data_IF_702299172738
#
_entry.id   IF_702299172738
#
_cell.length_a   1.000
_cell.length_b   1.000
_cell.length_c   1.000
_cell.angle_alpha   90.00
_cell.angle_beta   90.00
_cell.angle_gamma   90.00
#
_symmetry.space_group_name_H-M   'P 1'
#
loop_
_entity.id
_entity.type
_entity.pdbx_description
1 polymer ?
#
# COMPACT_ATOMS: atom_id res chain seq x y z
N UNK A 1 -0.96 -31.40 11.46
CA UNK A 1 0.51 -30.32 11.94
C UNK A 1 -0.33 -30.12 13.70
N UNK A 2 0.45 -30.35 14.78
CA UNK A 2 0.16 -30.18 15.88
C UNK A 2 1.47 -29.07 16.58
N UNK A 3 1.17 -29.16 18.06
CA UNK A 3 2.09 -28.07 18.61
C UNK A 3 3.28 -28.30 18.94
N UNK A 4 3.91 -29.44 18.60
CA UNK A 4 5.29 -29.83 18.83
C UNK A 4 6.22 -29.96 17.45
N UNK A 5 5.17 -30.10 16.50
CA UNK A 5 5.45 -30.32 14.96
C UNK A 5 5.67 -28.59 14.27
N UNK A 6 4.33 -28.07 14.93
CA UNK A 6 4.76 -26.54 14.83
C UNK A 6 6.17 -25.66 15.05
N UNK A 7 5.96 -26.18 16.61
CA UNK A 7 7.81 -25.75 16.73
C UNK A 7 9.14 -26.05 16.85
N UNK A 8 9.22 -26.85 15.68
CA UNK A 8 9.81 -27.96 14.87
C UNK A 8 10.28 -26.74 13.57
N UNK A 9 8.60 -26.72 12.60
CA UNK A 9 8.71 -26.27 11.66
C UNK A 9 8.73 -25.29 11.45
N UNK A 10 8.06 -24.16 12.45
CA UNK A 10 8.39 -22.74 12.65
C UNK A 10 9.96 -22.48 13.04
N UNK A 11 10.81 -23.25 13.73
CA UNK A 11 12.28 -22.51 13.62
C UNK A 11 13.15 -23.04 12.35
N UNK A 12 12.42 -24.05 11.78
CA UNK A 12 13.39 -24.38 10.10
C UNK A 12 13.01 -23.79 9.59
N UNK A 13 11.41 -22.66 9.68
CA UNK A 13 11.11 -21.55 8.55
C UNK A 13 12.14 -20.15 8.98
N UNK A 14 11.87 -19.75 10.34
CA UNK A 14 12.85 -19.17 10.73
C UNK A 14 14.46 -18.90 10.47
N UNK A 15 15.15 -20.03 10.48
CA UNK A 15 16.37 -20.48 9.77
C UNK A 15 16.43 -19.98 8.65
N UNK A 16 15.72 -20.21 8.07
CA UNK A 16 15.56 -20.19 6.27
C UNK A 16 15.66 -19.04 5.68
N UNK A 17 14.15 -18.14 6.73
CA UNK A 17 14.40 -16.93 6.03
C UNK A 17 15.30 -15.95 6.26
N UNK A 18 16.26 -16.19 7.39
CA UNK A 18 16.84 -15.20 7.92
C UNK A 18 18.72 -16.00 7.03
N UNK A 19 18.73 -16.91 6.47
CA UNK A 19 19.77 -17.62 5.32
C UNK A 19 19.32 -16.71 4.35
N UNK A 20 18.00 -16.96 4.03
CA UNK A 20 17.54 -16.16 2.39
C UNK A 20 18.15 -14.20 2.16
N UNK A 21 17.57 -14.62 3.85
CA UNK A 21 17.98 -12.42 3.30
C UNK A 21 19.38 -12.11 3.53
N UNK A 22 20.02 -12.99 4.45
CA UNK A 22 21.82 -12.39 4.79
C UNK A 22 22.26 -12.62 3.02
N UNK A 23 21.76 -14.10 2.71
CA UNK A 23 22.25 -14.54 1.40
C UNK A 23 21.90 -14.13 -0.11
N UNK A 24 20.93 -12.76 0.12
CA UNK A 24 19.82 -12.82 -1.14
C UNK A 24 20.62 -12.24 -2.42
N UNK A 25 21.96 -11.29 -2.12
CA UNK A 25 22.35 -10.87 -2.88
C UNK A 25 23.20 -12.11 -3.78
N UNK A 26 23.05 -13.33 -3.93
CA UNK A 26 23.45 -14.26 -4.37
C UNK A 26 22.38 -14.70 -5.04
N UNK A 27 20.94 -13.86 -5.32
CA UNK A 27 19.97 -14.94 -5.76
C UNK A 27 19.90 -13.95 -7.35
N UNK A 28 19.36 -13.84 -8.55
CA UNK A 28 19.12 -13.50 -9.19
C UNK A 28 17.86 -12.62 -8.62
N UNK A 29 17.99 -11.24 -9.34
CA UNK A 29 17.18 -10.01 -8.21
C UNK A 29 15.90 -10.43 -9.28
N UNK A 30 15.02 -10.24 -11.01
CA UNK A 30 14.37 -10.47 -11.10
C UNK A 30 14.39 -11.51 -12.22
N UNK A 31 13.49 -12.27 -12.16
CA UNK A 31 13.51 -14.04 -12.48
C UNK A 31 13.35 -13.98 -13.92
N UNK A 32 13.90 -15.29 -14.62
CA UNK A 32 14.00 -15.37 -16.17
C UNK A 32 12.49 -16.50 -17.03
N UNK A 33 12.04 -16.28 -16.07
CA UNK A 33 10.35 -16.88 -16.27
C UNK A 33 9.80 -16.35 -17.21
N UNK A 34 8.62 -16.87 -18.48
CA UNK A 34 7.81 -16.72 -18.72
C UNK A 34 6.61 -16.74 -17.93
N UNK A 35 5.57 -15.96 -18.71
CA UNK A 35 4.08 -15.99 -18.15
C UNK A 35 3.67 -17.70 -18.24
N UNK A 36 3.24 -17.89 -17.39
CA UNK A 36 2.46 -18.93 -17.38
C UNK A 36 3.82 -19.90 -17.15
N UNK A 37 4.51 -20.05 -16.29
CA UNK A 37 5.74 -20.72 -16.31
C UNK A 37 5.23 -22.06 -15.04
N UNK A 38 4.38 -21.39 -14.24
CA UNK A 38 4.42 -22.10 -12.74
C UNK A 38 3.35 -22.95 -12.99
N UNK A 39 2.02 -22.99 -13.99
CA UNK A 39 1.17 -23.96 -14.11
C UNK A 39 1.31 -25.53 -14.48
N UNK A 40 2.57 -25.27 -15.53
CA UNK A 40 2.74 -27.19 -15.55
C UNK A 40 3.61 -28.03 -14.40
N UNK A 41 4.36 -27.08 -13.73
CA UNK A 41 4.94 -27.67 -12.24
C UNK A 41 3.59 -27.58 -11.65
N UNK A 42 2.33 -27.58 -11.29
CA UNK A 42 2.03 -27.96 -9.86
C UNK A 42 0.68 -29.11 -10.53
N UNK A 43 -0.67 -29.37 -9.83
CA UNK A 43 -1.21 -30.41 -10.57
C UNK A 43 -2.28 -29.73 -11.08
N UNK A 44 -3.13 -29.92 -11.81
CA UNK A 44 -4.31 -29.33 -12.11
C UNK A 44 -5.29 -29.60 -11.00
N UNK A 45 -5.72 -30.29 -10.09
CA UNK A 45 -6.57 -30.20 -9.09
C UNK A 45 -5.56 -30.13 -7.60
N UNK A 46 -6.52 -29.67 -6.60
CA UNK A 46 -6.25 -29.91 -5.55
C UNK A 46 -5.85 -31.41 -4.82
N UNK A 47 -4.92 -31.64 -4.27
CA UNK A 47 -4.66 -33.07 -3.33
C UNK A 47 -5.88 -33.00 -2.73
N UNK A 48 -6.50 -34.89 -2.94
CA UNK A 48 -7.23 -35.42 -1.70
C UNK A 48 -6.65 -35.57 -0.83
N UNK A 49 -5.70 -36.22 -0.39
CA UNK A 49 -5.15 -36.36 0.76
C UNK A 49 -3.86 -35.47 1.23
N UNK A 50 -3.63 -35.17 2.73
CA UNK A 50 -2.52 -34.34 2.73
C UNK A 50 -1.58 -34.93 2.67
N UNK A 51 -0.49 -34.03 1.92
CA UNK A 51 0.97 -33.99 2.16
C UNK A 51 1.79 -33.41 3.05
N UNK A 52 3.38 -33.86 3.24
CA UNK A 52 4.42 -33.49 4.35
C UNK A 52 4.75 -32.43 4.33
N UNK A 53 4.93 -32.16 5.58
CA UNK A 53 5.72 -30.54 5.46
C UNK A 53 6.77 -30.21 4.70
N UNK A 54 7.36 -31.45 4.50
CA UNK A 54 9.26 -31.33 3.77
C UNK A 54 8.61 -31.30 2.40
N UNK A 55 7.27 -32.11 1.78
CA UNK A 55 7.22 -32.23 0.69
C UNK A 55 6.97 -30.53 -0.52
N UNK A 56 5.70 -30.12 0.77
CA UNK A 56 5.69 -28.66 0.48
C UNK A 56 6.59 -27.65 0.20
N UNK A 57 7.75 -27.83 1.45
CA UNK A 57 8.80 -26.90 1.01
C UNK A 57 9.58 -27.29 0.31
N UNK A 58 10.11 -28.35 0.05
CA UNK A 58 11.16 -28.95 -1.40
C UNK A 58 10.23 -27.46 -2.48
N UNK A 59 8.96 -27.94 -2.48
CA UNK A 59 8.41 -27.15 -3.87
C UNK A 59 8.53 -25.61 -3.70
N UNK A 60 8.95 -24.91 -2.44
CA UNK A 60 9.31 -23.73 -2.21
C UNK A 60 10.41 -22.94 -2.83
N UNK A 61 11.63 -24.24 -2.88
CA UNK A 61 12.69 -23.51 -3.77
C UNK A 61 12.97 -24.01 -5.13
N UNK A 62 11.89 -24.98 -5.47
CA UNK A 62 12.09 -25.78 -6.92
C UNK A 62 11.60 -24.99 -7.55
N UNK A 63 9.72 -24.58 -7.36
CA UNK A 63 8.63 -24.06 -7.98
C UNK A 63 8.54 -23.01 -8.02
N UNK A 64 8.69 -22.25 -6.67
CA UNK A 64 8.08 -21.07 -6.06
C UNK A 64 9.47 -19.54 -6.59
N UNK A 65 10.51 -20.16 -5.78
CA UNK A 65 11.73 -19.43 -5.64
C UNK A 65 12.11 -18.69 -7.19
N UNK A 66 12.75 -19.73 -8.10
CA UNK A 66 13.19 -19.13 -9.46
C UNK A 66 12.16 -18.45 -9.93
N UNK A 67 10.74 -18.12 -9.83
CA UNK A 67 9.97 -16.96 -10.25
C UNK A 67 9.49 -15.77 -9.40
N UNK A 68 10.45 -15.77 -7.93
CA UNK A 68 10.31 -14.31 -7.29
C UNK A 68 11.27 -13.62 -7.85
N UNK A 69 10.52 -12.39 -7.78
CA UNK A 69 11.37 -11.01 -7.72
C UNK A 69 11.67 -10.86 -6.46
N UNK A 70 13.15 -10.53 -6.29
CA UNK A 70 13.82 -10.30 -4.88
C UNK A 70 13.96 -9.15 -4.20
N UNK A 71 12.74 -8.48 -4.39
CA UNK A 71 12.69 -6.96 -3.95
C UNK A 71 13.29 -6.63 -2.44
N UNK A 72 13.80 -7.41 -1.81
CA UNK A 72 15.03 -6.84 -0.58
C UNK A 72 16.66 -7.30 -1.09
N UNK A 73 16.76 -7.93 -2.45
CA UNK A 73 17.91 -7.67 -2.62
C UNK A 73 18.56 -6.39 -3.12
N UNK A 74 20.31 -6.09 -2.80
CA UNK A 74 20.93 -4.88 -2.79
C UNK A 74 20.87 -4.33 -3.86
N UNK A 75 20.69 -5.42 -5.29
CA UNK A 75 20.65 -4.52 -6.87
C UNK A 75 19.08 -4.26 -7.24
N UNK A 76 18.43 -4.10 -6.24
CA UNK A 76 16.61 -4.06 -6.90
C UNK A 76 16.78 -2.57 -6.46
N UNK A 77 16.28 -1.94 -7.35
CA UNK A 77 15.69 -0.52 -7.42
C UNK A 77 14.77 0.07 -8.41
N UNK A 78 13.60 -0.90 -8.58
CA UNK A 78 12.34 -0.25 -8.77
C UNK A 78 10.84 0.09 -7.52
N UNK A 79 10.38 0.75 -8.33
CA UNK A 79 8.85 0.71 -7.67
C UNK A 79 9.20 2.13 -6.57
N UNK A 80 8.73 1.55 -5.55
CA UNK A 80 9.12 1.50 -4.03
C UNK A 80 9.66 0.35 -3.27
N UNK A 81 10.84 1.01 -2.59
CA UNK A 81 11.30 -0.43 -1.27
C UNK A 81 9.72 -1.13 -0.69
N UNK A 82 9.71 -2.25 -0.92
CA UNK A 82 9.15 -3.31 -0.06
C UNK A 82 9.80 -3.35 1.08
N UNK A 83 9.50 -2.34 2.43
CA UNK A 83 10.54 -2.42 3.48
C UNK A 83 9.50 -3.52 4.37
N UNK A 84 11.23 -4.10 5.07
CA UNK A 84 11.26 -5.56 5.84
C UNK A 84 12.29 -5.52 7.02
N UNK A 85 11.83 -5.73 8.39
CA UNK A 85 12.75 -6.04 8.86
C UNK A 85 12.43 -7.69 10.12
N UNK A 86 13.63 -8.10 10.54
CA UNK A 86 13.45 -9.05 11.28
C UNK A 86 12.49 -8.78 12.77
N UNK A 87 12.48 -7.49 13.50
CA UNK A 87 11.51 -7.25 14.04
C UNK A 87 9.87 -7.45 13.66
N UNK A 88 9.70 -7.28 12.36
CA UNK A 88 8.69 -6.89 11.81
C UNK A 88 7.59 -8.26 11.43
N UNK A 89 8.98 -9.42 10.69
CA UNK A 89 8.54 -10.52 10.33
C UNK A 89 8.19 -11.35 12.21
N UNK A 90 8.50 -11.04 13.11
CA UNK A 90 8.63 -11.88 14.22
C UNK A 90 6.99 -11.50 14.94
N UNK A 91 6.87 -9.97 14.73
CA UNK A 91 5.27 -9.30 15.30
C UNK A 91 4.33 -9.55 14.55
N UNK A 92 4.47 -10.22 12.89
CA UNK A 92 3.76 -10.56 12.00
C UNK A 92 3.46 -12.17 12.47
N UNK A 93 4.20 -13.05 12.95
CA UNK A 93 4.08 -14.23 12.80
C UNK A 93 3.54 -14.47 14.38
N UNK A 94 3.83 -13.20 15.68
CA UNK A 94 2.74 -13.50 16.66
C UNK A 94 1.09 -13.02 16.68
N UNK A 95 1.48 -11.65 15.79
CA UNK A 95 -0.37 -11.97 14.92
C UNK A 95 -1.20 -12.88 14.42
N UNK A 96 -0.28 -13.87 13.24
CA UNK A 96 -0.70 -15.17 12.62
C UNK A 96 -1.48 -16.01 14.10
N UNK A 97 0.05 -16.05 14.96
CA UNK A 97 -1.06 -16.95 16.29
C UNK A 97 -1.79 -16.34 17.34
N UNK A 98 -1.76 -15.49 17.42
CA UNK A 98 -3.17 -14.27 18.36
C UNK A 98 -4.39 -14.74 17.78
N UNK A 99 -4.51 -14.68 16.21
CA UNK A 99 -5.73 -14.56 15.27
C UNK A 99 -6.49 -13.50 15.78
N UNK A 100 -6.79 -12.43 16.33
CA UNK A 100 -7.84 -11.57 16.47
C UNK A 100 -8.00 -10.84 15.42
N UNK A 101 -9.37 -11.01 15.43
CA UNK A 101 -10.14 -9.86 14.34
C UNK A 101 -10.29 -8.43 15.27
N UNK A 102 -10.20 -8.02 15.34
CA UNK A 102 -10.25 -6.35 16.37
C UNK A 102 -11.14 -5.57 15.29
N UNK A 103 -12.32 -6.09 14.94
CA UNK A 103 -13.55 -4.94 14.27
C UNK A 103 -13.70 -3.96 15.07
N UNK A 104 -13.95 -4.16 16.57
CA UNK A 104 -14.20 -3.31 17.67
C UNK A 104 -13.64 -3.48 18.95
N UNK A 105 -13.26 -2.44 19.47
CA UNK A 105 -12.70 -2.55 21.19
C UNK A 105 -13.40 -3.80 21.84
N UNK A 106 -14.33 -3.96 21.54
CA UNK A 106 -14.69 -5.38 22.40
C UNK A 106 -14.42 -6.95 22.17
N UNK A 107 -14.29 -6.56 20.68
CA UNK A 107 -13.17 -7.78 19.73
C UNK A 107 -12.30 -7.72 20.58
N UNK A 108 -11.27 -6.68 20.79
CA UNK A 108 -10.00 -7.04 21.25
C UNK A 108 -9.61 -5.89 21.81
N UNK A 109 -9.79 -5.53 22.84
CA UNK A 109 -9.62 -4.03 23.79
C UNK A 109 -7.75 -3.67 23.24
N UNK A 110 -6.97 -4.88 23.59
CA UNK A 110 -5.38 -5.00 23.18
C UNK A 110 -5.24 -4.28 22.09
N UNK A 111 -5.87 -4.77 20.69
CA UNK A 111 -5.59 -3.95 19.46
C UNK A 111 -5.74 -2.34 19.44
N UNK A 112 -6.84 -2.02 20.12
CA UNK A 112 -7.61 -0.72 19.84
C UNK A 112 -6.65 0.11 20.63
N UNK A 113 -6.63 -0.26 22.03
CA UNK A 113 -5.85 0.15 22.82
C UNK A 113 -4.51 0.62 22.37
N UNK A 114 -3.85 -0.81 21.52
CA UNK A 114 -2.16 -0.30 21.40
C UNK A 114 -2.24 0.27 20.04
N UNK A 115 -2.69 0.74 19.17
CA UNK A 115 -3.27 1.22 18.12
C UNK A 115 -2.95 2.84 17.91
N UNK A 116 -3.97 2.99 19.17
CA UNK A 116 -3.96 4.13 19.75
C UNK A 116 -2.70 5.07 20.10
N UNK A 117 -1.91 4.30 20.88
CA UNK A 117 -0.78 4.72 21.49
C UNK A 117 0.58 4.87 20.59
N UNK A 118 0.47 3.68 19.71
CA UNK A 118 1.27 3.57 18.54
C UNK A 118 1.53 5.18 17.61
N UNK A 119 0.15 4.97 17.34
CA UNK A 119 -0.36 6.33 16.06
C UNK A 119 0.11 7.46 17.27
N UNK A 120 0.05 7.96 18.38
CA UNK A 120 0.52 8.92 19.32
C UNK A 120 2.15 9.12 19.16
N UNK A 121 2.43 7.64 19.48
CA UNK A 121 3.98 7.78 19.23
C UNK A 121 4.25 8.67 17.90
N UNK A 122 3.80 7.81 16.82
CA UNK A 122 3.99 8.42 15.33
C UNK A 122 3.87 9.67 14.78
N UNK A 123 2.56 10.27 15.52
CA UNK A 123 2.44 11.52 15.87
C UNK A 123 3.31 12.62 16.47
N UNK A 124 3.56 12.06 17.74
CA UNK A 124 5.09 12.97 18.03
C UNK A 124 6.31 12.79 17.62
N UNK A 125 6.74 11.97 17.28
CA UNK A 125 7.99 11.78 16.21
C UNK A 125 8.07 12.61 14.87
N UNK A 126 6.71 13.04 14.59
CA UNK A 126 6.53 13.97 12.90
C UNK A 126 6.15 15.23 13.66
N UNK A 127 6.10 15.23 14.98
CA UNK A 127 5.79 16.61 15.22
C UNK A 127 4.15 16.96 15.14
N UNK A 128 3.22 16.23 15.02
CA UNK A 128 2.13 16.86 14.75
C UNK A 128 1.22 17.28 15.42
N UNK A 129 0.65 18.74 15.18
CA UNK A 129 -0.32 19.08 16.51
C UNK A 129 -1.04 18.73 17.08
N UNK A 130 -1.28 18.67 18.42
CA UNK A 130 -1.63 17.70 19.61
C UNK A 130 -3.15 17.95 19.14
N UNK A 131 -3.84 18.57 18.56
CA UNK A 131 -5.06 18.58 18.03
C UNK A 131 -5.26 17.01 16.60
N UNK A 132 -4.11 16.42 16.43
CA UNK A 132 -3.84 14.87 15.84
C UNK A 132 -3.69 13.59 16.56
N UNK A 133 -3.17 13.95 17.37
CA UNK A 133 -3.07 13.07 18.58
C UNK A 133 -4.35 12.53 19.63
N UNK A 134 -4.58 11.23 19.77
CA UNK A 134 -5.30 10.70 20.43
C UNK A 134 -5.56 11.32 22.13
N UNK A 135 -3.92 11.67 22.83
CA UNK A 135 -4.20 12.07 23.93
C UNK A 135 -4.96 12.08 25.14
N UNK A 136 -5.38 12.77 25.88
CA UNK A 136 -5.96 12.57 27.26
C UNK A 136 -7.74 12.74 27.13
N UNK A 137 -7.43 13.79 25.89
CA UNK A 137 -9.39 14.10 25.88
C UNK A 137 -9.57 14.07 24.59
N UNK A 138 -9.08 13.39 23.60
CA UNK A 138 -10.31 12.24 23.31
C UNK A 138 -10.67 13.10 21.66
N UNK A 139 -9.74 14.41 21.16
CA UNK A 139 -10.47 15.00 19.74
C UNK A 139 -9.96 14.61 18.85
N UNK A 140 -8.40 14.06 19.13
CA UNK A 140 -7.83 13.90 17.51
C UNK A 140 -7.78 12.36 17.38
N UNK A 141 -6.95 11.78 16.80
CA UNK A 141 -6.77 10.13 16.95
C UNK A 141 -6.51 9.98 15.19
N UNK A 142 -5.80 8.63 15.13
CA UNK A 142 -5.12 7.98 13.64
C UNK A 142 -5.56 6.67 13.91
N UNK A 143 -5.77 6.11 12.56
CA UNK A 143 -6.04 4.79 12.39
C UNK A 143 -4.85 4.03 11.67
N UNK A 144 -4.47 2.76 11.54
CA UNK A 144 -3.61 2.12 10.81
C UNK A 144 -4.38 1.66 9.15
N UNK A 145 -4.47 2.43 8.29
CA UNK A 145 -5.41 1.89 7.22
C UNK A 145 -4.28 0.98 6.65
N UNK A 146 -5.03 -0.01 5.67
CA UNK A 146 -4.15 -1.11 4.78
C UNK A 146 -2.91 -0.59 3.55
N UNK A 147 -3.67 0.58 2.74
CA UNK A 147 -3.04 1.00 1.81
C UNK A 147 -3.01 2.46 1.93
N UNK A 148 -2.35 3.29 1.41
CA UNK A 148 -2.46 5.00 1.16
C UNK A 148 -3.70 5.01 0.60
N UNK A 149 -4.32 4.68 -0.81
CA UNK A 149 -5.28 4.73 -1.24
C UNK A 149 -6.78 4.38 -0.59
N UNK A 150 -6.61 3.28 0.31
CA UNK A 150 -7.97 3.06 1.43
C UNK A 150 -7.73 4.30 2.52
N UNK A 151 -6.79 4.61 2.63
CA UNK A 151 -6.84 5.82 4.09
C UNK A 151 -6.99 6.87 3.19
N UNK A 152 -7.10 7.37 2.08
CA UNK A 152 -7.51 8.69 1.04
C UNK A 152 -8.98 8.65 0.42
N UNK A 153 -9.42 7.52 0.13
CA UNK A 153 -10.51 7.43 -0.18
C UNK A 153 -11.50 7.50 0.97
N UNK A 154 -12.06 6.99 1.65
CA UNK A 154 -12.84 7.49 2.69
C UNK A 154 -12.76 9.26 3.19
N UNK A 155 -11.79 9.73 2.99
CA UNK A 155 -11.41 11.53 3.02
C UNK A 155 -12.00 12.07 1.72
N UNK A 156 -11.94 11.29 0.97
CA UNK A 156 -12.70 11.99 -0.30
C UNK A 156 -14.06 11.43 -0.53
N UNK A 157 -14.44 10.66 0.34
CA UNK A 157 -16.23 10.01 0.02
C UNK A 157 -16.74 10.99 1.10
N UNK A 158 -17.79 11.87 0.14
CA UNK A 158 -18.64 13.30 0.23
C UNK A 158 -19.74 12.44 1.75
N UNK A 159 -19.54 11.75 2.28
CA UNK A 159 -20.58 11.30 3.21
C UNK A 159 -21.81 12.55 3.83
N UNK A 160 -22.63 12.18 3.90
CA UNK A 160 -23.79 14.07 4.60
C UNK A 160 -23.27 13.50 5.78
N UNK A 161 -22.46 14.53 6.12
CA UNK A 161 -22.10 14.52 7.86
C UNK A 161 -23.21 15.23 8.54
N UNK A 162 -24.08 15.85 8.35
CA UNK A 162 -25.36 16.47 8.58
C UNK A 162 -26.64 14.82 8.91
N UNK A 163 -26.18 14.12 8.23
CA UNK A 163 -27.15 13.05 8.29
C UNK A 163 -26.53 11.57 9.43
N UNK A 164 -25.24 12.08 9.37
CA UNK A 164 -24.18 11.07 9.85
C UNK A 164 -23.92 11.51 11.75
N UNK A 165 -24.48 12.46 11.61
CA UNK A 165 -23.87 13.30 12.57
C UNK A 165 -24.79 12.89 13.70
N UNK A 166 -25.91 12.62 13.89
CA UNK A 166 -26.81 12.43 15.02
C UNK A 166 -26.54 10.90 15.36
N UNK A 167 -26.19 10.12 14.14
CA UNK A 167 -25.69 8.55 14.50
C UNK A 167 -24.28 8.22 15.28
N UNK A 168 -23.39 9.40 14.92
CA UNK A 168 -22.06 9.24 15.31
C UNK A 168 -22.34 9.35 17.02
N UNK A 169 -23.02 10.68 17.35
CA UNK A 169 -23.13 11.32 18.78
C UNK A 169 -24.33 10.10 19.79
N UNK A 170 -24.64 9.22 19.01
CA UNK A 170 -25.84 8.30 19.78
C UNK A 170 -25.01 6.83 19.65
N UNK A 171 -24.17 6.94 18.77
CA UNK A 171 -23.81 4.96 18.23
C UNK A 171 -22.33 5.31 18.46
N UNK A 172 -21.72 4.45 19.70
CA UNK A 172 -19.73 4.62 19.58
C UNK A 172 -19.48 4.01 17.91
N UNK A 173 -18.91 4.40 17.34
CA UNK A 173 -18.25 3.98 16.17
C UNK A 173 -16.63 3.15 16.19
N UNK A 174 -16.13 3.30 17.39
CA UNK A 174 -15.13 2.11 17.45
C UNK A 174 -15.56 0.86 17.35
N UNK A 175 -16.89 0.40 16.80
CA UNK A 175 -17.17 -0.75 16.74
C UNK A 175 -17.53 -0.86 14.76
N UNK A 176 -17.75 -0.23 14.11
CA UNK A 176 -18.04 -0.28 12.53
C UNK A 176 -16.73 0.08 11.59
N UNK A 177 -15.96 -0.96 11.44
CA UNK A 177 -14.60 -0.96 10.17
C UNK A 177 -14.65 -1.67 9.27
N UNK A 178 -15.45 -1.45 7.76
CA UNK A 178 -15.35 -2.58 6.81
C UNK A 178 -13.93 -3.05 6.81
N UNK A 179 -13.93 -4.94 7.11
CA UNK A 179 -12.94 -5.84 7.66
C UNK A 179 -12.57 -6.09 6.15
N UNK A 180 -11.13 -5.87 6.06
CA UNK A 180 -10.60 -6.33 4.82
C UNK A 180 -9.07 -6.09 5.61
N UNK A 181 -8.81 -7.64 5.72
CA UNK A 181 -7.55 -8.20 6.78
C UNK A 181 -6.33 -7.00 7.04
N UNK A 182 -5.67 -6.79 7.86
CA UNK A 182 -4.39 -6.23 8.00
C UNK A 182 -3.47 -7.16 8.73
N UNK A 183 -1.94 -6.91 7.99
CA UNK A 183 -0.78 -7.24 8.69
C UNK A 183 0.35 -6.07 9.08
N UNK A 184 1.16 -6.07 9.81
CA UNK A 184 1.57 -5.10 10.74
C UNK A 184 2.58 -4.31 9.76
N UNK A 185 1.99 -3.30 8.95
CA UNK A 185 3.44 -2.17 8.16
C UNK A 185 3.87 -1.04 8.62
N UNK A 186 3.16 -1.12 9.99
CA UNK A 186 3.90 0.92 10.49
C UNK A 186 5.08 0.91 10.88
N UNK A 187 5.63 -0.52 10.62
CA UNK A 187 7.17 -0.93 11.13
C UNK A 187 8.06 -0.77 9.95
N UNK A 188 7.39 -0.66 8.29
CA UNK A 188 8.30 -0.19 7.25
C UNK A 188 8.33 1.12 7.19
N UNK A 189 7.20 1.98 7.46
CA UNK A 189 7.47 3.68 7.18
C UNK A 189 8.63 4.36 8.52
N UNK A 190 8.78 3.62 9.23
CA UNK A 190 9.54 4.00 10.29
C UNK A 190 11.50 4.32 9.78
N UNK A 191 11.91 3.39 8.82
CA UNK A 191 12.88 2.81 8.27
C UNK A 191 13.21 4.59 7.11
N UNK A 192 11.88 4.74 6.07
CA UNK A 192 12.38 5.32 5.28
C UNK A 192 12.13 6.78 5.73
N UNK A 193 11.47 7.01 6.35
CA UNK A 193 11.85 8.49 7.13
C UNK A 193 12.88 8.60 7.69
N UNK A 194 13.73 8.14 7.98
CA UNK A 194 15.29 7.79 8.67
C UNK A 194 16.27 8.21 7.56
N UNK A 195 15.88 7.67 6.76
CA UNK A 195 17.22 7.92 5.44
C UNK A 195 17.23 9.03 4.69
N UNK A 196 16.13 9.72 3.83
CA UNK A 196 15.89 10.41 2.93
C UNK A 196 15.21 12.07 3.21
N UNK A 197 14.70 12.02 4.59
CA UNK A 197 14.26 13.47 5.40
C UNK A 197 12.87 14.08 4.08
N UNK A 198 12.05 14.75 5.45
CA UNK A 198 11.45 15.73 5.12
C UNK A 198 11.83 16.27 3.89
N UNK A 199 12.81 17.25 3.38
CA UNK A 199 13.18 17.77 2.54
C UNK A 199 13.49 17.12 1.60
N UNK A 200 13.75 16.03 1.26
CA UNK A 200 13.62 14.92 -0.15
C UNK A 200 12.41 15.04 -0.56
N UNK A 201 11.41 14.30 0.26
CA UNK A 201 10.31 13.80 0.45
C UNK A 201 9.37 15.50 -0.14
N UNK A 202 9.64 16.37 -0.15
CA UNK A 202 8.49 17.34 0.30
C UNK A 202 9.07 18.10 -1.76
N UNK A 203 10.21 18.15 -2.11
CA UNK A 203 10.80 18.85 -3.44
C UNK A 203 10.30 17.68 -4.75
N UNK A 204 9.65 16.42 -4.39
CA UNK A 204 9.61 15.22 -5.24
C UNK A 204 7.96 16.19 -5.47
N UNK A 205 7.04 15.99 -4.42
CA UNK A 205 5.77 16.64 -4.47
C UNK A 205 5.86 17.67 -4.78
N UNK A 206 6.32 19.24 -4.84
CA UNK A 206 6.48 20.27 -4.77
C UNK A 206 5.94 20.85 -7.04
N UNK A 207 6.83 20.27 -7.36
CA UNK A 207 7.03 20.41 -8.55
C UNK A 207 6.24 20.85 -9.68
N UNK A 208 4.86 20.51 -9.49
CA UNK A 208 3.68 21.23 -10.60
C UNK A 208 2.78 22.15 -10.56
N UNK A 209 2.61 22.55 -11.69
CA UNK A 209 1.82 23.99 -12.01
C UNK A 209 0.38 23.56 -12.05
N UNK A 210 -0.86 24.50 -11.27
CA UNK A 210 -2.26 24.36 -11.34
C UNK A 210 -2.65 24.88 -13.06
N UNK A 211 -2.33 25.66 -13.62
CA UNK A 211 -2.68 26.07 -15.01
C UNK A 211 -2.64 25.21 -15.99
N UNK A 212 -0.85 24.89 -16.02
CA UNK A 212 -0.95 23.45 -16.77
C UNK A 212 -2.13 22.21 -16.37
N UNK A 213 -2.30 22.15 -15.37
CA UNK A 213 -2.90 21.09 -15.25
C UNK A 213 -5.07 21.17 -15.66
N UNK A 214 -5.05 22.24 -15.19
CA UNK A 214 -6.38 23.03 -16.01
C UNK A 214 -6.39 22.78 -17.20
N UNK A 215 -5.73 23.48 -18.39
CA UNK A 215 -5.46 23.18 -19.91
C UNK A 215 -5.11 21.96 -20.22
N UNK A 216 -4.43 21.26 -19.36
CA UNK A 216 -4.24 19.36 -20.02
C UNK A 216 -6.09 18.74 -19.64
N UNK A 217 -6.77 19.40 -18.74
CA UNK A 217 -7.96 18.40 -18.32
C UNK A 217 -8.90 19.12 -19.46
N UNK A 218 -9.02 20.11 -19.98
CA UNK A 218 -9.78 21.09 -20.79
C UNK A 218 -9.87 19.62 -22.08
N UNK A 219 -8.68 20.06 -22.08
CA UNK A 219 -7.70 19.70 -23.74
C UNK A 219 -8.33 17.86 -23.71
N UNK A 220 -8.30 17.19 -22.50
CA UNK A 220 -9.07 16.03 -22.78
C UNK A 220 -10.46 15.30 -22.53
N UNK A 221 -10.90 16.41 -21.91
CA UNK A 221 -12.69 16.51 -22.39
C UNK A 221 -12.73 16.84 -23.76
N UNK A 222 -11.94 18.44 -24.12
CA UNK A 222 -12.35 18.19 -25.89
C UNK A 222 -12.00 17.45 -26.68
N UNK A 223 -11.48 16.63 -26.62
CA UNK A 223 -10.86 15.72 -27.43
C UNK A 223 -12.20 14.52 -27.39
N UNK A 224 -12.72 14.14 -26.70
CA UNK A 224 -14.01 13.08 -26.74
C UNK A 224 -13.77 11.86 -26.67
N UNK A 225 -12.30 11.90 -26.74
CA UNK A 225 -11.80 10.17 -26.45
C UNK A 225 -12.06 9.62 -24.97
N UNK A 226 -11.71 10.10 -24.06
CA UNK A 226 -11.63 9.94 -22.78
C UNK A 226 -12.07 10.89 -21.82
N UNK A 227 -12.83 10.91 -20.35
CA UNK A 227 -13.19 11.83 -19.80
C UNK A 227 -12.91 11.20 -18.77
N UNK A 228 -12.23 12.72 -18.03
CA UNK A 228 -11.72 13.05 -16.49
C UNK A 228 -12.06 13.59 -15.96
N UNK A 229 -12.52 14.21 -14.96
CA UNK A 229 -12.82 14.87 -13.69
C UNK A 229 -12.13 15.01 -12.92
N UNK A 230 -11.71 16.64 -12.32
CA UNK A 230 -10.72 17.16 -11.57
C UNK A 230 -10.84 16.96 -10.21
N UNK A 231 -9.53 16.76 -9.69
CA UNK A 231 -10.14 17.10 -7.93
C UNK A 231 -9.32 18.48 -7.47
N UNK A 232 -9.55 18.95 -6.58
CA UNK A 232 -9.03 20.50 -6.11
C UNK A 232 -8.64 20.33 -4.62
N UNK A 233 -7.74 20.48 -4.51
CA UNK A 233 -7.03 20.23 -2.95
C UNK A 233 -6.39 21.47 -2.33
N UNK A 234 -7.10 22.17 -1.80
CA UNK A 234 -6.80 23.53 -1.36
C UNK A 234 -6.79 24.47 -2.72
N UNK A 235 -6.00 25.02 -2.56
CA UNK A 235 -5.14 25.89 -4.13
C UNK A 235 -4.54 24.69 -5.20
N UNK A 236 -4.64 24.10 -4.57
CA UNK A 236 -4.00 22.49 -5.62
C UNK A 236 -5.35 21.90 -6.78
N UNK A 237 -4.40 22.52 -8.34
CA UNK A 237 -5.77 21.89 -9.26
C UNK A 237 -4.86 19.95 -9.65
N UNK A 238 -5.58 19.37 -9.18
CA UNK A 238 -5.12 17.76 -9.56
C UNK A 238 -5.92 17.09 -10.48
N UNK A 239 -5.43 16.16 -11.45
CA UNK A 239 -6.24 15.36 -12.32
C UNK A 239 -6.34 13.93 -11.88
N UNK A 240 -7.23 13.06 -11.38
CA UNK A 240 -7.59 12.17 -11.24
C UNK A 240 -7.66 10.93 -12.81
N UNK A 241 -7.07 10.18 -12.48
CA UNK A 241 -7.26 8.72 -13.49
C UNK A 241 -7.97 8.01 -12.88
N UNK A 242 -9.20 7.60 -12.96
CA UNK A 242 -9.70 6.46 -12.16
C UNK A 242 -10.53 5.72 -13.17
N UNK A 243 -10.33 4.06 -12.85
CA UNK A 243 -11.01 3.17 -13.46
C UNK A 243 -12.48 3.00 -13.17
N UNK A 244 -13.26 3.40 -13.73
CA UNK A 244 -14.48 3.12 -13.47
C UNK A 244 -15.69 2.12 -13.12
N UNK A 245 -15.46 1.37 -14.72
CA UNK A 245 -15.91 0.13 -14.95
C UNK A 245 -15.38 -0.57 -15.18
N UNK A 246 -15.89 -2.16 -14.50
CA UNK A 246 -15.55 -3.18 -14.83
C UNK A 246 -15.17 -4.33 -16.16
N UNK A 247 -15.55 -3.50 -17.27
CA UNK A 247 -14.90 -4.07 -18.56
C UNK A 247 -14.09 -3.39 -18.30
N UNK A 248 -13.15 -2.48 -17.42
CA UNK A 248 -11.73 -2.04 -18.29
C UNK A 248 -10.78 -2.96 -18.36
N UNK A 249 -10.37 -3.03 -19.67
CA UNK A 249 -9.28 -4.04 -20.27
C UNK A 249 -7.72 -3.06 -20.27
N UNK A 250 -6.88 -3.73 -19.73
CA UNK A 250 -5.33 -2.91 -19.78
C UNK A 250 -5.20 -2.67 -21.18
N UNK A 251 -5.42 -2.74 -22.51
CA UNK A 251 -5.68 -1.73 -23.88
C UNK A 251 -6.49 -0.95 -23.75
N UNK A 252 -7.52 -0.34 -22.41
CA UNK A 252 -8.02 0.87 -22.57
C UNK A 252 -7.31 2.14 -21.76
N UNK A 253 -6.48 1.06 -20.60
CA UNK A 253 -5.79 1.96 -19.77
C UNK A 253 -4.72 2.56 -20.64
N UNK A 254 -4.04 1.15 -21.37
CA UNK A 254 -2.34 1.97 -22.67
C UNK A 254 -3.22 2.84 -23.48
N UNK A 255 -4.31 3.45 -23.86
CA UNK A 255 -4.40 4.08 -24.55
C UNK A 255 -5.18 5.55 -24.21
N UNK A 256 -6.11 5.60 -22.83
CA UNK A 256 -5.73 6.65 -22.11
C UNK A 256 -4.81 7.08 -21.95
N UNK A 257 -3.57 6.70 -21.18
CA UNK A 257 -2.31 7.30 -20.83
C UNK A 257 -1.45 7.73 -22.09
N UNK A 258 -1.84 6.95 -23.18
CA UNK A 258 -1.07 7.49 -24.55
C UNK A 258 -1.62 9.03 -25.00
N UNK A 259 -2.80 8.64 -24.25
CA UNK A 259 -3.67 10.05 -25.05
C UNK A 259 -2.95 11.33 -24.27
N UNK A 260 -3.35 10.94 -22.56
CA UNK A 260 -2.81 11.79 -22.10
C UNK A 260 -1.36 12.21 -21.95
N UNK A 261 -0.54 11.63 -22.40
CA UNK A 261 0.53 11.87 -22.33
C UNK A 261 1.18 12.55 -23.33
N UNK A 262 0.67 12.49 -24.87
CA UNK A 262 0.51 13.70 -25.67
C UNK A 262 0.06 14.37 -25.83
N UNK A 263 -0.81 15.03 -25.03
CA UNK A 263 -1.72 15.97 -24.91
C UNK A 263 -1.40 16.58 -24.38
N UNK A 264 -0.50 16.45 -22.90
CA UNK A 264 0.47 16.83 -21.90
C UNK A 264 1.44 17.38 -22.46
N UNK A 265 2.36 16.55 -23.63
CA UNK A 265 3.57 16.64 -24.43
C UNK A 265 3.32 18.31 -25.15
N UNK A 266 2.73 17.86 -25.62
CA UNK A 266 2.21 19.44 -26.64
C UNK A 266 1.42 20.77 -26.30
N UNK A 267 0.86 20.29 -24.92
CA UNK A 267 0.83 21.68 -23.74
C UNK A 267 2.03 22.22 -23.27
N UNK A 268 3.01 21.34 -23.02
CA UNK A 268 3.85 22.33 -22.65
C UNK A 268 5.04 22.28 -23.31
N UNK A 269 5.38 21.85 -24.68
CA UNK A 269 5.98 22.70 -25.60
C UNK A 269 5.19 23.73 -26.04
N UNK A 270 4.06 24.28 -26.26
CA UNK A 270 3.43 25.38 -26.57
C UNK A 270 3.68 26.49 -25.02
N UNK A 271 3.48 25.70 -23.78
CA UNK A 271 3.49 26.92 -22.84
C UNK A 271 4.80 27.14 -22.75
N UNK A 272 6.32 26.28 -23.20
CA UNK A 272 7.41 26.68 -23.10
C UNK A 272 7.42 27.54 -24.14
N UNK A 273 7.39 27.58 -25.01
CA UNK A 273 7.47 28.77 -26.41
C UNK A 273 6.60 30.14 -25.88
N UNK A 274 5.31 30.07 -25.08
CA UNK A 274 4.72 32.05 -24.72
C UNK A 274 5.95 31.74 -23.68
N UNK A 275 6.51 31.28 -22.91
CA UNK A 275 6.69 31.85 -21.40
C UNK A 275 8.42 31.70 -21.86
N UNK A 276 9.24 31.70 -22.94
CA UNK A 276 10.45 32.45 -23.83
C UNK A 276 9.94 33.98 -24.04
N UNK A 277 9.24 34.18 -24.68
CA UNK A 277 8.99 35.53 -25.29
C UNK A 277 8.69 36.48 -24.21
N UNK A 278 8.20 36.51 -22.74
CA UNK A 278 8.44 37.50 -21.86
C UNK A 278 9.63 37.55 -21.09
#
# INVERSE_FOLDING_TARGET
MDAAEFRKRGKEMVDYIADYLEKIDKRQVFPDVEPGYLRPLIPDCAPQDPESFEDVFKDIEKIIMPGVTHWHSPYFFAYFPAASSFPALLADMLCGGIGCVGFSWAASPACTELETVMLDWLGKMINLPEAFLAGKDGQGGGVIQFCATLGTTPCCSFDKLLELGPICLVTDYRHWQIPLGRRFRSLKLWFVLRMYGVTGLQEHVRKGSNELNKALLKSINEAKKIHLVPCHLREKFVLRFAICSRTVESTHIKFAWQHISQLATDLLKTWEQNHHQQ
#
